data_IF_811505727064
#
_entry.id   IF_811505727064
#
_cell.length_a   1.000
_cell.length_b   1.000
_cell.length_c   1.000
_cell.angle_alpha   90.00
_cell.angle_beta   90.00
_cell.angle_gamma   90.00
#
_symmetry.space_group_name_H-M   'P 1'
#
loop_
_entity.id
_entity.type
_entity.pdbx_description
1 polymer ?
#
# COMPACT_ATOMS: atom_id res chain seq x y z
N UNK A 1 15.94 -52.09 32.32
CA UNK A 1 15.99 -51.19 32.73
C UNK A 1 17.40 -50.10 31.95
N UNK A 2 16.75 -49.44 31.34
CA UNK A 2 15.44 -48.47 31.08
C UNK A 2 15.72 -47.65 30.08
N UNK A 3 14.77 -47.78 29.15
CA UNK A 3 14.07 -47.52 27.85
C UNK A 3 14.30 -45.80 27.67
N UNK A 4 14.54 -45.51 26.31
CA UNK A 4 14.42 -44.04 26.19
C UNK A 4 13.99 -44.16 24.60
N UNK A 5 12.41 -44.63 24.57
CA UNK A 5 11.59 -43.36 23.88
C UNK A 5 11.60 -42.79 23.07
N UNK A 6 10.87 -43.26 21.87
CA UNK A 6 10.94 -42.93 20.78
C UNK A 6 9.58 -41.70 20.47
N UNK A 7 9.80 -40.47 19.87
CA UNK A 7 8.46 -39.92 19.85
C UNK A 7 8.38 -39.23 18.72
N UNK A 8 7.88 -39.89 17.56
CA UNK A 8 6.59 -38.93 17.22
C UNK A 8 6.91 -37.74 15.98
N UNK A 9 7.06 -38.69 14.78
CA UNK A 9 6.31 -38.06 13.85
C UNK A 9 5.06 -36.68 14.15
N UNK A 10 5.36 -35.52 14.02
CA UNK A 10 4.13 -34.23 14.39
C UNK A 10 3.42 -34.08 12.54
N UNK A 11 2.16 -34.54 12.75
CA UNK A 11 0.99 -34.56 11.50
C UNK A 11 1.20 -32.99 10.84
N UNK A 12 1.12 -32.62 9.87
CA UNK A 12 0.07 -32.42 8.81
C UNK A 12 -0.52 -31.06 9.40
N UNK A 13 -0.28 -29.68 8.90
CA UNK A 13 -1.09 -28.90 8.66
C UNK A 13 -1.88 -29.04 7.73
N UNK A 14 -3.30 -29.42 8.55
CA UNK A 14 -4.80 -29.78 7.88
C UNK A 14 -5.51 -28.02 8.51
N UNK A 15 -5.91 -28.32 7.62
CA UNK A 15 -7.29 -26.67 7.02
C UNK A 15 -8.08 -26.21 8.46
N UNK A 16 -8.54 -25.39 8.42
CA UNK A 16 -9.59 -24.75 9.01
C UNK A 16 -9.71 -23.23 8.70
N UNK A 17 -10.84 -23.30 7.96
CA UNK A 17 -12.46 -22.53 8.14
C UNK A 17 -12.10 -20.96 8.13
N UNK A 18 -12.16 -20.58 6.60
CA UNK A 18 -13.25 -20.19 5.96
C UNK A 18 -14.09 -19.36 6.92
N UNK A 19 -14.37 -18.02 7.24
CA UNK A 19 -15.03 -17.18 7.71
C UNK A 19 -15.34 -15.79 6.59
N UNK A 20 -16.56 -15.82 6.29
CA UNK A 20 -16.99 -14.68 5.94
C UNK A 20 -17.59 -13.78 6.87
N UNK A 21 -17.61 -12.51 6.62
CA UNK A 21 -18.41 -11.84 7.15
C UNK A 21 -18.37 -10.14 7.49
N UNK A 22 -18.57 -9.28 6.40
CA UNK A 22 -18.66 -7.67 6.84
C UNK A 22 -19.64 -6.89 7.28
N UNK A 23 -19.52 -5.84 8.28
CA UNK A 23 -19.88 -4.88 7.40
C UNK A 23 -18.99 -3.73 7.81
N UNK A 24 -18.06 -3.22 6.94
CA UNK A 24 -18.26 -1.79 7.36
C UNK A 24 -18.48 -1.23 8.34
N UNK A 25 -17.51 -0.05 8.49
CA UNK A 25 -17.07 1.28 9.55
C UNK A 25 -16.18 2.29 8.46
N UNK A 26 -17.14 3.94 8.11
CA UNK A 26 -16.11 4.39 7.26
C UNK A 26 -15.86 5.56 8.45
N UNK A 27 -14.89 6.49 7.53
CA UNK A 27 -14.90 7.88 7.88
C UNK A 27 -14.42 8.25 6.38
N UNK A 28 -14.85 8.93 5.95
CA UNK A 28 -14.21 10.40 4.63
C UNK A 28 -15.22 11.78 5.33
N UNK A 29 -14.22 12.52 5.26
CA UNK A 29 -14.10 14.14 5.91
C UNK A 29 -14.82 14.65 4.29
N UNK A 30 -15.92 15.32 4.61
CA UNK A 30 -16.56 16.57 3.46
C UNK A 30 -16.27 17.53 4.22
N UNK A 31 -15.99 18.56 3.24
CA UNK A 31 -15.78 19.56 3.62
C UNK A 31 -17.48 20.67 3.29
N UNK A 32 -17.73 20.99 3.92
CA UNK A 32 -18.69 22.38 4.19
C UNK A 32 -19.00 23.41 2.66
N UNK A 33 -19.41 23.08 1.85
CA UNK A 33 -19.59 24.19 0.74
C UNK A 33 -21.07 25.16 0.59
N UNK A 34 -20.85 26.05 1.60
CA UNK A 34 -22.10 27.18 2.17
C UNK A 34 -22.81 27.51 0.62
N UNK A 35 -23.81 27.32 0.09
CA UNK A 35 -24.82 28.27 -0.65
C UNK A 35 -26.00 28.54 0.29
N UNK A 36 -25.75 29.54 0.91
CA UNK A 36 -27.15 30.58 0.99
C UNK A 36 -27.81 30.91 -0.07
N UNK A 37 -29.44 30.54 -0.07
CA UNK A 37 -30.31 30.89 -0.98
C UNK A 37 -31.52 31.63 -0.09
N UNK A 38 -31.57 32.71 0.43
CA UNK A 38 -32.74 33.38 1.33
C UNK A 38 -34.03 33.25 0.32
N UNK A 39 -35.31 32.98 0.92
CA UNK A 39 -36.49 33.18 0.31
C UNK A 39 -37.33 33.77 1.59
N UNK A 40 -37.63 34.47 2.02
CA UNK A 40 -38.19 35.52 2.52
C UNK A 40 -39.93 35.75 2.15
N UNK A 41 -40.55 34.41 2.36
CA UNK A 41 -41.95 34.62 2.48
C UNK A 41 -42.87 33.84 3.71
N UNK A 42 -43.11 34.47 5.05
CA UNK A 42 -44.26 34.06 5.71
C UNK A 42 -44.73 35.51 6.53
N UNK A 43 -46.16 35.71 6.22
CA UNK A 43 -47.10 36.15 7.14
C UNK A 43 -48.17 36.84 6.26
N UNK A 44 -48.97 35.90 5.80
CA UNK A 44 -50.17 36.39 6.05
C UNK A 44 -50.91 35.89 6.75
N UNK A 45 -51.61 36.24 7.59
CA UNK A 45 -52.84 36.19 8.59
C UNK A 45 -53.94 35.96 7.47
N UNK A 46 -54.53 34.98 8.31
CA UNK A 46 -56.07 34.59 8.44
C UNK A 46 -57.07 35.52 8.44
N UNK A 47 -57.79 35.59 6.99
CA UNK A 47 -59.25 35.29 7.12
C UNK A 47 -59.59 34.68 6.00
N UNK A 48 -60.18 33.95 6.49
CA UNK A 48 -61.81 33.55 5.20
C UNK A 48 -62.10 32.09 4.96
N UNK A 49 -63.01 31.91 5.79
CA UNK A 49 -64.64 32.04 5.72
C UNK A 49 -64.55 29.42 4.74
N UNK A 50 -65.13 29.26 5.50
CA UNK A 50 -66.00 27.63 5.49
C UNK A 50 -66.55 27.70 4.31
N UNK A 51 -66.48 27.15 3.73
CA UNK A 51 -67.60 25.95 2.93
C UNK A 51 -67.60 24.70 3.06
N UNK A 52 -68.33 24.67 3.86
CA UNK A 52 -69.45 22.65 3.70
C UNK A 52 -68.31 21.72 3.75
N UNK A 53 -68.42 21.06 4.86
CA UNK A 53 -68.18 20.00 5.10
C UNK A 53 -68.77 18.87 4.15
N UNK A 54 -68.16 18.35 2.49
CA UNK A 54 -68.73 17.12 2.07
C UNK A 54 -68.03 16.99 1.31
N UNK A 55 -67.23 15.78 0.56
CA UNK A 55 -66.41 14.39 -0.46
C UNK A 55 -65.11 14.85 0.04
N UNK A 56 -64.44 15.20 1.04
CA UNK A 56 -63.37 15.70 1.37
C UNK A 56 -62.29 14.24 2.16
N UNK A 57 -63.22 13.00 2.43
CA UNK A 57 -62.40 11.62 2.63
C UNK A 57 -61.66 10.94 2.21
N UNK A 58 -62.69 10.64 0.68
CA UNK A 58 -61.91 9.80 -0.07
C UNK A 58 -60.85 10.74 -1.21
N UNK A 59 -60.44 11.30 -1.45
CA UNK A 59 -59.41 12.25 -1.91
C UNK A 59 -57.88 12.53 -1.53
N UNK A 60 -58.70 12.49 -0.10
CA UNK A 60 -56.98 12.96 0.53
C UNK A 60 -56.21 11.19 0.43
N UNK A 61 -56.41 10.28 0.28
CA UNK A 61 -55.21 9.25 0.25
C UNK A 61 -54.93 8.89 -1.12
N UNK A 62 -55.65 9.51 -2.24
CA UNK A 62 -55.25 9.66 -3.82
C UNK A 62 -54.58 10.65 -3.80
N UNK A 63 -54.61 12.37 -3.16
CA UNK A 63 -53.96 12.94 -3.16
C UNK A 63 -52.73 12.57 -2.54
N UNK A 64 -52.61 11.99 -1.73
CA UNK A 64 -51.23 11.74 -0.64
C UNK A 64 -50.17 10.59 -1.73
N UNK A 65 -50.82 9.85 -2.29
CA UNK A 65 -50.38 8.81 -3.93
C UNK A 65 -49.96 9.42 -4.59
N UNK A 66 -50.48 10.44 -5.13
CA UNK A 66 -50.30 10.72 -6.41
C UNK A 66 -49.01 12.07 -6.13
N UNK A 67 -48.46 12.36 -4.80
CA UNK A 67 -47.65 13.19 -4.38
C UNK A 67 -46.65 11.88 -3.77
N UNK A 68 -46.42 11.32 -3.37
CA UNK A 68 -45.85 9.91 -3.43
C UNK A 68 -45.35 9.84 -4.81
N UNK A 69 -45.82 9.38 -5.67
CA UNK A 69 -45.60 9.35 -7.35
C UNK A 69 -44.98 10.21 -7.43
N UNK A 70 -44.77 11.33 -7.70
CA UNK A 70 -44.14 12.79 -8.15
C UNK A 70 -42.56 12.47 -7.81
N UNK A 71 -43.04 12.43 -6.21
CA UNK A 71 -41.62 12.46 -5.44
C UNK A 71 -40.44 11.39 -5.59
N UNK A 72 -40.91 9.93 -6.06
CA UNK A 72 -40.43 8.83 -6.40
C UNK A 72 -39.80 8.95 -8.03
N UNK A 73 -40.70 9.62 -8.90
CA UNK A 73 -40.55 10.08 -10.02
C UNK A 73 -39.13 11.04 -9.67
N UNK A 74 -39.12 12.32 -9.03
CA UNK A 74 -37.84 12.69 -8.96
C UNK A 74 -36.60 12.20 -8.12
N UNK A 75 -37.15 11.48 -7.22
CA UNK A 75 -36.10 10.63 -6.66
C UNK A 75 -35.37 9.90 -7.70
N UNK A 76 -35.75 9.03 -8.53
CA UNK A 76 -35.40 8.19 -9.18
C UNK A 76 -34.65 8.82 -10.61
N UNK A 77 -35.16 10.16 -10.50
CA UNK A 77 -34.31 10.72 -11.53
C UNK A 77 -33.15 11.53 -10.93
N UNK A 78 -33.15 12.02 -9.95
CA UNK A 78 -31.89 12.06 -9.32
C UNK A 78 -30.78 11.31 -8.60
N UNK A 79 -31.01 10.11 -8.67
CA UNK A 79 -30.64 8.76 -8.95
C UNK A 79 -29.90 8.17 -9.54
N UNK A 80 -30.58 8.60 -11.35
CA UNK A 80 -29.94 8.39 -12.40
C UNK A 80 -28.94 8.61 -12.82
N UNK A 81 -28.95 10.04 -12.60
CA UNK A 81 -28.26 11.65 -13.23
C UNK A 81 -26.92 10.96 -11.68
N UNK A 82 -27.13 10.64 -10.56
CA UNK A 82 -26.07 10.55 -9.60
C UNK A 82 -25.17 9.23 -10.09
N UNK A 83 -25.85 8.24 -10.71
CA UNK A 83 -25.59 6.95 -11.31
C UNK A 83 -25.00 7.51 -12.38
N UNK A 84 -25.41 8.18 -13.61
CA UNK A 84 -24.46 8.32 -14.89
C UNK A 84 -23.55 9.31 -14.66
N UNK A 85 -23.40 10.20 -13.42
CA UNK A 85 -22.17 11.09 -12.85
C UNK A 85 -21.31 10.11 -12.74
N UNK A 86 -21.40 9.39 -11.77
CA UNK A 86 -19.99 8.19 -11.66
C UNK A 86 -19.75 7.07 -12.10
N UNK A 87 -20.28 6.89 -13.25
CA UNK A 87 -20.03 6.25 -14.64
C UNK A 87 -18.81 7.03 -14.87
N UNK A 88 -19.25 8.20 -15.72
CA UNK A 88 -18.41 9.42 -16.08
C UNK A 88 -17.43 9.28 -15.67
N UNK A 89 -17.41 9.48 -14.42
CA UNK A 89 -15.96 9.22 -13.41
C UNK A 89 -15.08 8.65 -13.51
N UNK A 90 -15.82 6.93 -13.62
CA UNK A 90 -15.19 5.83 -13.63
C UNK A 90 -14.71 5.71 -14.67
N UNK A 91 -14.87 6.06 -15.78
CA UNK A 91 -14.44 6.03 -17.20
C UNK A 91 -13.51 6.94 -17.61
N UNK A 92 -13.49 8.30 -17.09
CA UNK A 92 -12.33 8.98 -17.15
C UNK A 92 -11.32 8.76 -16.20
N UNK A 93 -11.20 8.43 -14.79
CA UNK A 93 -10.29 7.68 -13.80
C UNK A 93 -9.48 6.49 -15.14
N UNK A 94 -10.69 5.91 -15.94
CA UNK A 94 -9.85 4.87 -16.51
C UNK A 94 -8.98 4.90 -17.51
N UNK A 95 -9.53 5.99 -18.55
CA UNK A 95 -8.61 6.54 -19.22
C UNK A 95 -7.33 7.14 -18.86
N UNK A 96 -7.74 7.51 -17.73
CA UNK A 96 -6.32 8.37 -16.99
C UNK A 96 -5.50 7.46 -16.25
N UNK A 97 -6.27 5.81 -16.02
CA UNK A 97 -4.85 5.27 -15.20
C UNK A 97 -3.89 4.58 -16.86
N UNK A 98 -5.04 4.01 -17.90
CA UNK A 98 -4.21 3.74 -18.60
C UNK A 98 -3.07 4.60 -19.95
N UNK A 99 -3.49 5.36 -19.75
CA UNK A 99 -2.51 6.88 -20.07
C UNK A 99 -1.05 6.72 -18.91
N UNK A 100 -1.26 6.86 -17.79
CA UNK A 100 -0.21 6.43 -16.90
C UNK A 100 0.24 5.16 -16.65
N UNK A 101 -0.13 4.10 -17.11
CA UNK A 101 0.39 2.90 -17.49
C UNK A 101 0.95 3.04 -18.80
N UNK A 102 0.69 3.60 -19.93
CA UNK A 102 1.40 3.67 -20.90
C UNK A 102 2.98 4.28 -20.82
N UNK A 103 2.51 5.60 -20.00
CA UNK A 103 4.12 6.45 -19.61
C UNK A 103 4.95 5.94 -19.03
N UNK A 104 4.38 4.98 -17.76
CA UNK A 104 5.63 4.15 -17.27
C UNK A 104 6.08 3.00 -18.09
N UNK A 105 5.39 2.50 -18.86
CA UNK A 105 6.01 1.58 -19.99
C UNK A 105 6.59 1.90 -20.82
N UNK A 106 6.86 3.11 -21.25
CA UNK A 106 7.17 4.08 -22.39
C UNK A 106 8.99 4.67 -21.36
N UNK A 107 8.48 4.85 -20.79
CA UNK A 107 9.38 5.09 -19.31
C UNK A 107 10.75 4.09 -19.14
N UNK A 108 9.89 3.00 -19.02
CA UNK A 108 10.59 1.59 -18.49
C UNK A 108 11.15 0.93 -20.04
N UNK A 109 10.86 1.29 -21.00
CA UNK A 109 11.48 0.80 -22.46
C UNK A 109 12.81 2.07 -22.67
N UNK A 110 12.03 3.57 -22.33
CA UNK A 110 13.58 4.33 -22.60
C UNK A 110 14.61 3.57 -21.61
N UNK A 111 14.41 3.14 -20.52
CA UNK A 111 15.08 3.00 -19.14
C UNK A 111 16.18 1.63 -19.81
N UNK A 112 15.74 0.78 -20.39
CA UNK A 112 15.86 -0.54 -21.29
C UNK A 112 17.11 0.45 -22.42
N UNK A 113 16.78 1.07 -23.10
CA UNK A 113 17.67 1.47 -24.66
C UNK A 113 19.31 2.00 -23.80
N UNK A 114 18.77 2.85 -22.44
CA UNK A 114 20.51 3.27 -21.91
C UNK A 114 21.11 2.54 -21.12
N UNK A 115 20.63 1.40 -21.14
CA UNK A 115 20.86 0.05 -20.79
C UNK A 115 21.36 -0.75 -21.33
N UNK A 116 22.45 -1.29 -22.01
CA UNK A 116 22.78 -2.25 -22.75
C UNK A 116 22.71 -3.41 -21.99
N UNK A 117 23.14 -5.48 -22.27
CA UNK A 117 22.53 -6.13 -21.23
C UNK A 117 24.19 -6.37 -20.35
N UNK A 118 24.60 -6.40 -19.38
CA UNK A 118 25.18 -7.50 -18.40
C UNK A 118 23.63 -7.58 -17.23
N UNK A 119 23.08 -8.78 -17.17
CA UNK A 119 22.39 -9.26 -16.31
C UNK A 119 22.24 -8.48 -14.92
N UNK A 120 21.27 -8.13 -14.53
CA UNK A 120 20.65 -8.22 -13.44
C UNK A 120 19.09 -7.43 -13.17
N UNK A 121 18.48 -8.04 -12.70
CA UNK A 121 17.26 -8.16 -13.03
C UNK A 121 16.59 -6.36 -11.74
N UNK A 122 16.50 -5.36 -11.68
CA UNK A 122 16.11 -4.31 -11.23
C UNK A 122 14.84 -3.73 -11.84
N UNK A 123 13.79 -4.58 -10.75
CA UNK A 123 12.15 -4.24 -11.18
C UNK A 123 12.07 -2.68 -10.51
N UNK A 124 12.26 -1.91 -11.00
CA UNK A 124 11.17 -0.63 -10.73
C UNK A 124 11.41 0.95 -9.84
N UNK A 125 12.42 1.62 -10.19
CA UNK A 125 12.06 2.80 -10.06
C UNK A 125 12.75 3.86 -10.48
N UNK A 126 12.91 4.05 -11.64
CA UNK A 126 13.78 5.27 -11.96
C UNK A 126 12.95 6.65 -11.78
N UNK A 127 12.77 6.85 -10.75
CA UNK A 127 12.44 8.15 -10.20
C UNK A 127 13.94 9.30 -9.38
N UNK A 128 14.00 10.23 -10.27
CA UNK A 128 15.58 10.85 -10.15
C UNK A 128 15.86 10.22 -8.91
N UNK A 129 16.69 9.15 -9.26
CA UNK A 129 17.91 8.57 -8.31
C UNK A 129 18.75 9.37 -7.86
N UNK A 130 19.38 9.80 -6.82
CA UNK A 130 19.87 10.64 -5.81
C UNK A 130 21.13 9.39 -5.96
N UNK A 131 22.35 10.13 -6.34
CA UNK A 131 23.06 9.56 -6.86
C UNK A 131 23.87 8.97 -5.54
N UNK A 132 23.90 9.34 -4.60
CA UNK A 132 23.85 8.55 -3.33
C UNK A 132 23.90 7.19 -2.56
N UNK A 133 22.26 7.05 -3.14
CA UNK A 133 21.58 5.77 -3.59
C UNK A 133 21.78 4.94 -4.73
N UNK A 134 22.09 5.35 -5.54
CA UNK A 134 22.41 4.39 -7.16
C UNK A 134 23.82 3.74 -6.53
N UNK A 135 24.84 4.84 -5.76
CA UNK A 135 26.13 4.17 -5.82
C UNK A 135 26.09 3.06 -4.40
N UNK A 136 25.36 3.78 -3.60
CA UNK A 136 25.09 2.61 -2.44
C UNK A 136 24.42 0.78 -2.69
N UNK A 137 23.26 1.11 -3.52
CA UNK A 137 22.43 0.02 -4.02
C UNK A 137 23.64 -0.75 -4.46
N UNK A 138 24.44 -0.98 -5.70
CA UNK A 138 25.82 -1.02 -6.39
C UNK A 138 26.80 -2.01 -5.42
N UNK A 139 27.02 -0.46 -4.32
CA UNK A 139 28.18 -1.08 -3.47
C UNK A 139 27.91 -2.48 -2.59
N UNK A 140 26.46 -2.17 -1.89
CA UNK A 140 25.86 -2.94 -0.94
C UNK A 140 25.73 -4.45 -2.01
N UNK A 141 25.50 -4.13 -3.20
CA UNK A 141 25.32 -5.20 -3.64
C UNK A 141 26.54 -5.98 -3.61
N UNK A 142 27.50 -6.19 -4.07
CA UNK A 142 28.95 -6.28 -3.99
C UNK A 142 29.34 -6.78 -2.67
N UNK A 143 29.05 -6.06 -1.56
CA UNK A 143 28.85 -6.34 -0.46
C UNK A 143 28.54 -7.78 0.25
N UNK A 144 27.41 -7.56 -0.52
CA UNK A 144 26.53 -9.12 -0.01
C UNK A 144 27.44 -10.46 -0.51
N UNK A 145 27.79 -10.21 -1.65
CA UNK A 145 28.87 -11.17 -1.96
C UNK A 145 30.02 -11.30 -1.45
N UNK A 146 30.88 -10.70 -0.91
CA UNK A 146 32.09 -11.02 -0.67
C UNK A 146 31.86 -11.70 0.82
N UNK A 147 30.66 -10.90 1.58
CA UNK A 147 30.06 -11.57 2.97
C UNK A 147 29.81 -13.14 2.80
N UNK A 148 29.23 -13.55 1.67
CA UNK A 148 28.91 -14.74 1.24
C UNK A 148 30.03 -15.58 0.64
N UNK A 149 31.21 -14.90 0.14
CA UNK A 149 32.53 -15.43 0.32
C UNK A 149 32.76 -15.69 1.41
N UNK A 150 33.08 -14.59 1.98
CA UNK A 150 34.22 -14.95 3.87
C UNK A 150 33.10 -15.64 4.81
N UNK A 151 32.02 -15.56 4.54
CA UNK A 151 31.23 -16.55 5.19
C UNK A 151 31.53 -18.36 4.81
N UNK A 152 31.48 -18.38 3.39
CA UNK A 152 31.94 -19.44 2.80
C UNK A 152 33.61 -19.98 3.52
N UNK A 153 34.55 -19.14 3.16
CA UNK A 153 35.64 -19.17 3.44
C UNK A 153 36.26 -19.71 4.82
N UNK A 154 35.63 -18.44 5.96
CA UNK A 154 35.95 -19.19 7.65
C UNK A 154 35.09 -20.36 7.35
N UNK A 155 33.71 -20.81 6.93
CA UNK A 155 33.25 -21.93 7.11
C UNK A 155 34.19 -23.15 6.58
N UNK A 156 34.87 -23.40 5.89
CA UNK A 156 36.03 -23.83 5.58
C UNK A 156 37.10 -24.02 6.36
N UNK A 157 37.63 -23.00 6.32
CA UNK A 157 39.44 -22.87 7.35
C UNK A 157 39.08 -23.66 8.80
N UNK A 158 37.48 -23.06 9.04
CA UNK A 158 36.70 -24.21 10.78
C UNK A 158 37.28 -25.80 10.43
N UNK A 159 36.34 -25.87 9.72
CA UNK A 159 36.57 -27.70 9.35
C UNK A 159 37.95 -28.03 8.67
N UNK A 160 38.85 -27.00 7.95
CA UNK A 160 40.27 -27.78 8.07
C UNK A 160 41.11 -27.64 9.43
N UNK A 161 40.48 -27.17 10.84
CA UNK A 161 41.51 -26.87 11.64
C UNK A 161 42.38 -26.22 11.16
N UNK A 162 42.49 -24.67 10.76
CA UNK A 162 43.93 -23.87 10.45
C UNK A 162 43.86 -23.25 11.88
N UNK A 163 45.00 -22.20 11.98
CA UNK A 163 46.00 -22.25 13.14
C UNK A 163 45.16 -20.89 13.55
N UNK A 164 45.38 -20.55 15.17
CA UNK A 164 44.78 -19.69 15.54
C UNK A 164 44.84 -18.07 14.68
N UNK A 165 46.31 -17.76 14.03
CA UNK A 165 46.78 -16.76 13.68
C UNK A 165 45.87 -16.81 12.32
N UNK A 166 45.92 -17.13 11.80
CA UNK A 166 45.11 -17.33 10.66
C UNK A 166 43.50 -17.01 10.63
N UNK A 167 43.04 -17.80 11.96
CA UNK A 167 41.37 -17.64 12.03
C UNK A 167 41.35 -16.10 12.71
N UNK A 168 41.99 -15.66 13.35
CA UNK A 168 42.33 -13.89 13.60
C UNK A 168 42.58 -13.29 12.32
N UNK A 169 43.51 -13.68 11.54
CA UNK A 169 43.23 -12.85 10.10
C UNK A 169 41.89 -13.09 9.76
N UNK A 170 41.42 -13.98 9.57
CA UNK A 170 39.81 -13.75 8.64
C UNK A 170 38.67 -13.13 9.27
N UNK A 171 38.64 -13.38 10.92
CA UNK A 171 37.96 -12.79 11.64
C UNK A 171 38.71 -11.38 11.14
N UNK A 172 39.56 -10.45 11.16
CA UNK A 172 40.13 -9.49 11.33
C UNK A 172 39.27 -8.79 9.81
N UNK A 173 39.45 -9.62 8.78
CA UNK A 173 38.93 -9.34 7.38
C UNK A 173 37.20 -9.31 7.89
N UNK A 174 36.47 -10.00 8.45
CA UNK A 174 35.63 -10.08 8.21
C UNK A 174 35.10 -8.43 9.16
N UNK A 175 35.59 -8.06 10.74
CA UNK A 175 35.45 -6.91 10.93
C UNK A 175 35.40 -5.84 10.48
N UNK A 176 36.75 -5.81 9.59
CA UNK A 176 36.94 -4.57 8.36
C UNK A 176 35.75 -4.62 7.47
N UNK A 177 35.28 -5.54 6.78
CA UNK A 177 34.43 -5.17 6.14
C UNK A 177 32.87 -5.03 6.44
N UNK A 178 32.46 -5.09 7.74
CA UNK A 178 31.26 -4.86 8.42
C UNK A 178 31.52 -3.22 8.82
N UNK A 179 32.87 -2.34 9.10
CA UNK A 179 32.79 -1.26 9.09
C UNK A 179 32.85 -0.66 7.54
N UNK A 180 33.09 -1.35 6.35
CA UNK A 180 33.17 -0.61 5.37
C UNK A 180 31.40 -0.28 5.23
N UNK A 181 30.61 -1.72 5.62
CA UNK A 181 29.09 -1.60 6.18
C UNK A 181 28.69 -0.25 6.73
N UNK A 182 29.03 -0.28 7.28
CA UNK A 182 28.12 1.05 8.22
C UNK A 182 28.75 2.36 7.95
N UNK A 183 30.05 2.30 7.41
CA UNK A 183 30.57 3.73 6.76
C UNK A 183 29.41 3.65 4.95
N UNK A 184 29.57 2.90 4.48
CA UNK A 184 28.35 3.29 3.28
C UNK A 184 27.24 3.58 3.77
N UNK A 185 26.41 2.33 4.66
CA UNK A 185 25.13 3.04 5.27
C UNK A 185 25.13 4.50 5.96
N UNK A 186 26.48 5.35 6.61
CA UNK A 186 26.31 6.60 7.00
C UNK A 186 26.07 7.40 6.01
N UNK A 187 27.16 7.22 4.71
CA UNK A 187 26.88 7.74 3.28
C UNK A 187 25.65 7.96 3.10
N UNK A 188 24.64 6.38 2.82
CA UNK A 188 23.74 6.76 2.14
C UNK A 188 22.25 7.16 2.93
N UNK A 189 22.66 7.49 4.39
CA UNK A 189 21.85 8.53 5.47
C UNK A 189 21.92 9.52 5.05
N UNK A 190 23.29 10.04 5.18
CA UNK A 190 23.41 11.65 4.31
C UNK A 190 22.72 11.98 3.02
N UNK A 191 22.26 11.45 2.30
CA UNK A 191 21.71 10.94 0.68
C UNK A 191 20.50 11.36 1.25
N UNK A 192 20.08 9.84 1.71
CA UNK A 192 18.28 10.14 2.22
C UNK A 192 18.39 8.92 3.54
N UNK A 193 17.84 9.39 4.75
CA UNK A 193 17.73 8.81 5.90
C UNK A 193 16.41 7.49 5.84
N UNK A 194 15.50 8.22 5.08
CA UNK A 194 14.23 7.38 4.83
C UNK A 194 14.29 6.10 3.64
N UNK A 195 15.20 6.38 2.68
CA UNK A 195 15.81 5.08 2.18
C UNK A 195 16.74 4.67 2.58
N UNK A 196 17.21 4.76 4.01
CA UNK A 196 17.98 3.72 4.23
C UNK A 196 17.20 2.96 5.54
N UNK A 197 15.80 3.63 5.94
CA UNK A 197 14.82 2.87 6.77
C UNK A 197 14.15 1.97 5.96
N UNK A 198 13.80 2.22 5.19
CA UNK A 198 12.59 1.51 3.98
C UNK A 198 12.71 1.34 2.36
N UNK A 199 13.92 1.51 2.46
CA UNK A 199 14.34 1.20 1.06
C UNK A 199 14.54 -0.46 0.44
N UNK A 200 14.56 -0.37 -0.62
CA UNK A 200 14.40 -1.22 -1.75
C UNK A 200 15.58 -2.37 -1.26
N UNK A 201 17.22 -1.69 -0.89
CA UNK A 201 18.02 -2.68 -0.43
C UNK A 201 17.95 -3.64 0.51
N UNK A 202 16.76 -3.53 1.48
CA UNK A 202 16.71 -4.37 2.23
C UNK A 202 15.93 -5.80 1.98
N UNK A 203 16.34 -7.22 2.05
CA UNK A 203 15.45 -8.02 1.89
C UNK A 203 13.87 -7.91 2.74
N UNK A 204 13.29 -9.19 2.33
CA UNK A 204 11.97 -9.17 2.98
C UNK A 204 11.66 -9.72 4.56
N UNK A 205 13.43 -10.16 4.27
CA UNK A 205 13.48 -11.22 6.18
C UNK A 205 13.64 -9.63 6.70
N UNK A 206 14.99 -9.09 6.32
CA UNK A 206 15.27 -8.00 7.32
C UNK A 206 14.14 -7.29 7.51
N UNK A 207 13.07 -7.00 6.96
CA UNK A 207 12.12 -5.96 6.85
C UNK A 207 10.79 -6.77 7.66
N UNK A 208 10.79 -7.73 8.12
CA UNK A 208 10.38 -8.60 8.75
C UNK A 208 10.70 -8.32 10.09
N UNK A 209 11.97 -8.92 10.27
CA UNK A 209 12.60 -8.76 11.43
C UNK A 209 12.80 -7.44 12.46
N UNK A 210 12.56 -6.34 11.26
CA UNK A 210 12.74 -5.56 11.95
C UNK A 210 11.31 -4.48 12.37
N UNK A 211 10.23 -4.74 11.61
CA UNK A 211 8.91 -4.76 12.09
C UNK A 211 8.79 -5.60 13.90
N UNK A 212 8.86 -6.67 13.76
CA UNK A 212 8.81 -7.57 14.93
C UNK A 212 9.71 -7.19 16.26
N UNK A 213 10.97 -6.80 16.00
CA UNK A 213 12.26 -6.39 16.69
C UNK A 213 11.88 -4.84 17.09
N UNK A 214 10.83 -3.56 16.77
CA UNK A 214 11.14 -2.79 16.97
C UNK A 214 12.51 -1.65 16.60
N UNK A 215 11.99 -0.03 16.40
CA UNK A 215 13.10 0.46 16.47
C UNK A 215 13.60 0.29 18.07
N UNK A 216 14.66 -0.29 18.29
CA UNK A 216 15.48 -0.28 19.54
C UNK A 216 16.87 0.45 19.47
#
# INVERSE_FOLDING_TARGET
MTIYKQLNQISRWGDSFNRGDSPNTGSSTIVEGDVRLENKAGYISCDQVEPSRSDQETNKPIDKTQRRLAQNREAARKSRLRKKAYVQQLESSRLKLAQLEQELERTRQQGIYISSPSDTGYFGLSGTVNSGITAFEMEYGHWVEVQNKQTCELRSALQAHITDIELQILVEHGLNHYCNLFRMKADAAKADVFYLSSGIWRTSAERFFHWIGGFR
#
